data_IF_535781802031
#
_entry.id   IF_535781802031
#
_cell.length_a   1.000
_cell.length_b   1.000
_cell.length_c   1.000
_cell.angle_alpha   90.00
_cell.angle_beta   90.00
_cell.angle_gamma   90.00
#
_symmetry.space_group_name_H-M   'P 1'
#
loop_
_entity.id
_entity.type
_entity.pdbx_description
1 polymer ?
#
# COMPACT_ATOMS: atom_id res chain seq x y z
N UNK A 1 8.26 12.44 12.06
CA UNK A 1 9.52 13.79 11.30
C UNK A 1 9.26 14.38 12.85
N UNK A 2 10.13 13.68 13.42
CA UNK A 2 9.89 14.28 14.86
C UNK A 2 11.55 16.04 15.09
N UNK A 3 12.14 16.15 13.83
CA UNK A 3 12.69 17.47 13.90
C UNK A 3 11.46 18.43 13.47
N UNK A 4 11.07 18.11 12.46
CA UNK A 4 9.54 19.32 11.89
C UNK A 4 8.75 19.21 12.58
N UNK A 5 8.42 17.95 13.20
CA UNK A 5 7.36 18.46 14.36
C UNK A 5 7.98 19.60 15.21
N UNK A 6 9.14 19.33 16.00
CA UNK A 6 9.31 20.68 16.88
C UNK A 6 9.79 22.01 15.83
N UNK A 7 9.15 21.96 15.17
CA UNK A 7 9.18 23.49 14.17
C UNK A 7 10.51 23.44 13.00
N UNK A 8 12.14 22.94 13.01
CA UNK A 8 12.52 23.03 12.22
C UNK A 8 12.68 22.35 10.88
N UNK A 9 12.83 23.24 9.94
CA UNK A 9 12.71 22.81 8.43
C UNK A 9 13.01 21.00 8.18
N UNK A 10 11.96 20.14 7.66
CA UNK A 10 12.21 18.99 7.79
C UNK A 10 13.03 18.43 6.74
N UNK A 11 13.97 17.32 7.24
CA UNK A 11 15.28 16.96 6.54
C UNK A 11 15.06 16.30 4.92
N UNK A 12 15.27 15.79 4.33
CA UNK A 12 14.97 14.83 3.88
C UNK A 12 14.78 13.25 4.24
N UNK A 13 15.16 12.64 4.73
CA UNK A 13 14.89 11.80 5.81
C UNK A 13 13.18 11.86 6.63
N UNK A 14 12.76 13.24 6.91
CA UNK A 14 12.02 13.33 6.76
C UNK A 14 10.72 13.20 6.23
N UNK A 15 11.19 14.11 5.40
CA UNK A 15 10.07 14.28 3.81
C UNK A 15 9.98 12.79 3.23
N UNK A 16 10.53 12.18 3.32
CA UNK A 16 10.60 10.51 2.29
C UNK A 16 9.78 10.10 3.41
N UNK A 17 10.03 9.81 4.63
CA UNK A 17 8.92 9.05 5.57
C UNK A 17 7.59 9.51 5.55
N UNK A 18 7.41 10.96 5.79
CA UNK A 18 5.99 11.55 5.22
C UNK A 18 5.85 11.51 4.06
N UNK A 19 6.27 11.31 3.16
CA UNK A 19 5.74 11.20 1.77
C UNK A 19 5.35 9.44 1.54
N UNK A 20 5.92 8.56 1.90
CA UNK A 20 5.96 7.49 2.03
C UNK A 20 4.24 7.24 3.32
N UNK A 21 4.15 7.40 4.65
CA UNK A 21 3.39 7.43 5.19
C UNK A 21 1.92 8.25 5.01
N UNK A 22 1.88 8.95 3.82
CA UNK A 22 1.06 9.66 2.72
C UNK A 22 0.46 8.59 1.65
N UNK A 23 1.77 8.17 1.09
CA UNK A 23 1.06 7.36 0.07
C UNK A 23 0.61 6.04 0.78
N UNK A 24 1.11 5.42 1.79
CA UNK A 24 0.50 4.27 2.47
C UNK A 24 -1.21 4.48 2.98
N UNK A 25 -1.85 5.88 2.79
CA UNK A 25 -2.55 6.13 3.44
C UNK A 25 -3.66 6.72 2.95
N UNK A 26 -3.33 7.44 1.50
CA UNK A 26 -4.17 7.35 0.43
C UNK A 26 -4.60 6.39 -0.73
N UNK A 27 -5.87 6.49 -1.00
CA UNK A 27 -6.00 5.61 -1.83
C UNK A 27 -7.22 6.36 -2.90
N UNK A 28 -7.92 6.55 -4.08
CA UNK A 28 -8.38 7.25 -5.34
C UNK A 28 -9.82 6.84 -5.01
N UNK A 29 -9.93 6.39 -3.98
CA UNK A 29 -12.07 6.03 -3.23
C UNK A 29 -12.16 7.18 -2.05
N UNK A 30 -11.26 7.61 -1.62
CA UNK A 30 -10.99 8.74 -0.61
C UNK A 30 -11.56 8.17 0.87
N UNK A 31 -11.82 6.79 0.74
CA UNK A 31 -12.14 6.12 1.99
C UNK A 31 -10.72 5.79 2.76
N UNK A 32 -11.06 5.78 4.23
CA UNK A 32 -9.78 4.89 5.20
C UNK A 32 -10.16 3.43 5.22
N UNK A 33 -8.82 3.40 5.09
CA UNK A 33 -8.99 1.39 5.77
C UNK A 33 -7.80 1.61 6.52
N UNK A 34 -8.14 0.67 7.87
CA UNK A 34 -7.13 0.42 9.11
C UNK A 34 -5.95 -0.03 8.25
N UNK A 35 -4.92 -0.22 8.79
CA UNK A 35 -3.66 -0.97 8.61
C UNK A 35 -2.95 -0.72 9.55
N UNK A 36 -1.54 -2.19 9.42
CA UNK A 36 -0.50 -1.60 10.14
C UNK A 36 0.54 -0.76 9.85
N UNK A 37 1.24 -0.21 10.22
CA UNK A 37 2.82 0.52 9.58
C UNK A 37 3.88 0.12 9.91
N UNK A 38 4.43 -0.43 9.27
CA UNK A 38 6.29 -0.83 9.80
C UNK A 38 7.27 -0.02 8.89
N UNK A 39 8.13 -0.12 9.63
CA UNK A 39 9.14 0.73 9.50
C UNK A 39 10.13 1.50 10.24
N UNK A 40 11.08 1.96 9.66
CA UNK A 40 11.59 3.43 10.54
C UNK A 40 11.46 4.48 10.10
N UNK A 41 11.43 5.26 11.63
CA UNK A 41 11.54 6.63 11.45
C UNK A 41 12.50 7.62 10.81
N UNK A 42 12.51 8.94 10.73
CA UNK A 42 13.43 9.48 9.88
C UNK A 42 15.43 9.60 10.28
N UNK A 43 14.81 9.42 12.14
CA UNK A 43 16.35 9.42 12.65
C UNK A 43 16.38 7.69 12.68
N UNK A 44 16.05 7.04 12.07
CA UNK A 44 16.46 5.49 12.45
C UNK A 44 15.49 4.61 13.43
N UNK A 45 14.84 5.01 14.32
CA UNK A 45 13.97 4.18 15.19
C UNK A 45 12.68 3.48 14.61
N UNK A 46 13.34 2.09 15.25
CA UNK A 46 11.36 1.33 14.23
C UNK A 46 10.18 2.01 15.39
N UNK A 47 9.24 2.19 13.88
CA UNK A 47 8.07 2.46 14.25
C UNK A 47 7.80 1.08 15.49
N UNK A 48 6.81 1.44 16.64
CA UNK A 48 6.55 0.61 16.88
C UNK A 48 5.08 -0.44 16.88
N UNK A 49 5.51 -1.69 16.74
CA UNK A 49 4.30 -2.66 16.69
C UNK A 49 4.64 -3.90 17.75
N UNK A 50 3.42 -4.60 17.54
CA UNK A 50 2.46 -5.42 18.55
C UNK A 50 2.61 -7.03 17.52
N UNK A 51 3.17 -8.04 18.30
CA UNK A 51 2.54 -9.04 17.31
C UNK A 51 0.95 -9.24 17.67
N UNK A 52 0.15 -8.83 18.24
CA UNK A 52 -1.17 -8.78 18.09
C UNK A 52 -1.79 -7.76 17.15
N UNK A 53 -1.22 -6.65 16.88
CA UNK A 53 -1.17 -5.92 15.34
C UNK A 53 -0.96 -6.73 14.51
N UNK A 54 0.28 -7.62 14.14
CA UNK A 54 0.68 -8.42 13.11
C UNK A 54 -0.27 -9.46 13.32
N UNK A 55 -0.96 -10.30 13.56
CA UNK A 55 -1.99 -11.07 13.69
C UNK A 55 -3.39 -10.61 13.28
N UNK A 56 -3.59 -9.38 13.83
CA UNK A 56 -4.97 -8.50 13.03
C UNK A 56 -4.89 -8.16 11.51
N UNK A 57 -3.22 -7.58 11.19
CA UNK A 57 -3.41 -7.05 9.89
C UNK A 57 -2.59 -8.27 9.56
N UNK A 58 -2.59 -9.74 9.46
CA UNK A 58 -1.81 -10.61 8.74
C UNK A 58 -1.44 -10.51 7.46
N UNK A 59 -2.25 -9.89 6.35
CA UNK A 59 -1.88 -9.93 5.11
C UNK A 59 -1.21 -8.38 4.80
N UNK A 60 0.03 -9.26 4.21
CA UNK A 60 0.87 -8.47 3.81
C UNK A 60 0.70 -7.80 2.40
N UNK A 61 1.06 -6.38 2.40
CA UNK A 61 0.35 -5.49 1.52
C UNK A 61 1.37 -4.81 0.53
N UNK A 62 2.03 -3.95 1.15
CA UNK A 62 2.92 -3.20 -0.06
C UNK A 62 4.24 -2.68 1.27
N UNK A 63 5.09 -2.23 0.28
CA UNK A 63 5.91 -1.08 0.76
C UNK A 63 5.97 0.25 -0.01
N UNK A 64 5.39 1.30 0.56
CA UNK A 64 5.23 3.13 -0.10
C UNK A 64 6.65 3.62 -0.01
N UNK A 65 7.26 4.25 -0.94
CA UNK A 65 8.50 5.34 -1.05
C UNK A 65 8.61 6.41 -1.74
N UNK A 66 9.18 7.25 -1.54
CA UNK A 66 9.75 8.30 -2.13
C UNK A 66 10.00 9.61 -1.66
N UNK A 67 9.10 10.49 -2.79
CA UNK A 67 9.56 11.99 -1.62
C UNK A 67 8.60 13.14 -2.75
N UNK A 68 7.92 13.61 -2.13
CA UNK A 68 6.63 14.84 -2.85
C UNK A 68 7.51 15.84 -3.08
N UNK A 69 8.07 16.38 -1.64
CA UNK A 69 8.91 17.38 -1.37
C UNK A 69 9.89 17.66 -2.42
N UNK A 70 10.64 17.01 -3.31
CA UNK A 70 11.50 17.00 -4.42
C UNK A 70 10.97 16.94 -5.62
N UNK A 71 9.11 16.64 -5.34
CA UNK A 71 9.05 16.17 -7.03
C UNK A 71 9.22 14.79 -7.64
N UNK A 72 10.10 14.28 -6.73
CA UNK A 72 10.51 12.45 -6.92
C UNK A 72 9.18 11.93 -7.49
N UNK A 73 7.92 12.31 -7.24
CA UNK A 73 6.82 11.25 -6.59
C UNK A 73 6.69 10.71 -5.84
N UNK A 74 5.74 9.44 -5.23
CA UNK A 74 5.15 8.24 -4.78
C UNK A 74 5.54 7.24 -5.57
N UNK A 75 5.95 5.72 -4.95
CA UNK A 75 5.90 4.50 -5.68
C UNK A 75 5.24 3.62 -4.62
N UNK A 76 4.39 2.79 -5.27
CA UNK A 76 4.27 1.14 -4.12
C UNK A 76 4.67 0.39 -4.84
N UNK A 77 4.81 -0.68 -4.55
CA UNK A 77 5.15 -2.25 -5.14
C UNK A 77 4.66 -3.42 -4.08
N UNK A 78 4.04 -4.38 -4.58
CA UNK A 78 3.28 -5.38 -3.37
C UNK A 78 4.97 -6.08 -2.84
N UNK A 79 3.80 -6.32 -1.50
CA UNK A 79 4.97 -7.44 -0.45
C UNK A 79 4.35 -8.87 -0.50
N UNK A 80 3.27 -8.93 -0.85
CA UNK A 80 2.09 -9.79 -0.73
C UNK A 80 2.36 -10.59 -1.75
N UNK A 81 1.63 -11.88 -1.85
CA UNK A 81 0.38 -12.32 -3.99
C UNK A 81 0.14 -10.68 -4.59
N UNK A 82 0.05 -11.48 -5.53
CA UNK A 82 -0.99 -10.51 -6.85
C UNK A 82 -2.71 -11.17 -6.13
N UNK A 83 -3.73 -9.92 -6.10
CA UNK A 83 -4.77 -10.19 -5.89
C UNK A 83 -4.82 -11.61 -6.64
N UNK A 84 -6.32 -12.38 -6.48
CA UNK A 84 -6.53 -13.52 -7.66
C UNK A 84 -7.65 -12.61 -8.73
N UNK A 85 -7.91 -13.10 -9.85
CA UNK A 85 -8.82 -12.94 -10.46
C UNK A 85 -10.36 -12.60 -10.39
N UNK A 86 -10.68 -12.94 -9.05
CA UNK A 86 -11.67 -12.43 -8.39
C UNK A 86 -11.73 -11.64 -7.49
N UNK A 87 -10.38 -11.17 -7.05
CA UNK A 87 -10.23 -10.27 -5.98
C UNK A 87 -10.25 -9.05 -6.44
N UNK A 88 -10.66 -8.11 -5.39
CA UNK A 88 -9.89 -6.99 -5.10
C UNK A 88 -9.96 -6.11 -4.14
N UNK A 89 -9.56 -4.94 -4.30
CA UNK A 89 -9.39 -4.26 -2.71
C UNK A 89 -9.47 -2.32 -3.31
N UNK A 90 -9.89 -1.70 -2.18
CA UNK A 90 -9.77 -0.63 -2.02
C UNK A 90 -8.20 0.27 -2.20
N UNK A 91 -7.23 -0.37 -1.74
CA UNK A 91 -5.86 -0.07 -1.50
C UNK A 91 -5.38 -0.69 -2.55
N UNK A 92 -6.12 -0.13 -4.26
CA UNK A 92 -5.43 -0.61 -5.40
C UNK A 92 -4.03 -0.62 -5.25
N UNK A 93 -3.26 0.55 -4.85
CA UNK A 93 -1.95 1.29 -5.54
C UNK A 93 -1.11 0.09 -4.49
N UNK A 94 -0.84 -0.92 -3.10
CA UNK A 94 -0.43 -1.11 -2.20
C UNK A 94 -0.40 -2.99 -2.78
N UNK A 95 -1.61 -3.32 -3.04
CA UNK A 95 -1.95 -4.77 -3.49
C UNK A 95 -2.86 -4.46 -4.70
N UNK A 96 -2.42 -4.54 -5.71
CA UNK A 96 -2.76 -4.97 -7.15
C UNK A 96 -3.03 -6.48 -7.79
N UNK A 97 -4.13 -6.74 -8.78
CA UNK A 97 -4.03 -7.68 -9.48
C UNK A 97 -2.95 -7.19 -10.61
N UNK A 98 -2.02 -8.47 -10.79
CA UNK A 98 -0.82 -7.82 -11.84
C UNK A 98 -0.24 -6.29 -11.17
N UNK A 99 0.49 -6.42 -12.92
CA UNK A 99 1.18 -5.00 -12.86
C UNK A 99 0.30 -3.40 -13.67
N UNK A 100 -0.80 -3.96 -13.26
CA UNK A 100 -2.20 -2.88 -13.27
C UNK A 100 -1.16 -1.52 -12.40
N UNK A 101 -1.08 -0.63 -13.42
CA UNK A 101 -0.06 0.52 -13.05
C UNK A 101 -1.12 2.24 -12.87
N UNK A 102 -1.93 1.63 -13.72
CA UNK A 102 -2.99 3.19 -14.23
C UNK A 102 -4.15 3.13 -13.15
N UNK A 103 -4.43 2.13 -12.54
CA UNK A 103 -5.34 2.40 -11.02
C UNK A 103 -4.43 3.31 -10.04
N UNK A 104 -3.64 3.58 -10.13
CA UNK A 104 -2.43 4.04 -9.04
C UNK A 104 -2.11 5.56 -9.37
N UNK A 105 -3.01 6.16 -10.28
CA UNK A 105 -2.19 7.79 -10.27
C UNK A 105 -3.00 8.61 -9.35
N UNK A 106 -1.60 9.34 -9.09
CA UNK A 106 -0.51 9.80 -9.35
C UNK A 106 0.40 9.40 -8.74
N UNK A 107 0.57 8.43 -8.00
CA UNK A 107 1.56 7.14 -7.81
C UNK A 107 2.00 6.18 -8.74
N UNK A 108 3.48 5.68 -8.61
CA UNK A 108 3.36 5.04 -9.79
C UNK A 108 3.19 3.18 -8.95
N UNK A 109 2.79 2.50 -9.61
CA UNK A 109 3.08 1.10 -9.10
C UNK A 109 4.12 0.61 -9.71
N UNK A 110 4.87 0.04 -8.84
CA UNK A 110 6.68 -0.06 -9.32
C UNK A 110 6.71 -1.27 -9.89
N UNK A 111 5.47 -2.61 -9.48
CA UNK A 111 6.51 -3.83 -9.11
C UNK A 111 5.99 -4.69 -7.50
N UNK A 112 7.31 -5.18 -7.81
CA UNK A 112 7.45 -6.09 -6.20
C UNK A 112 8.18 -5.51 -5.30
N UNK A 113 8.22 -5.48 -3.97
CA UNK A 113 9.39 -4.83 -3.22
C UNK A 113 10.11 -5.32 -2.68
N UNK A 114 10.33 -6.58 -3.21
CA UNK A 114 11.70 -7.20 -3.24
C UNK A 114 12.66 -7.58 -4.18
N UNK A 115 12.04 -6.24 -5.29
CA UNK A 115 13.00 -5.98 -5.74
C UNK A 115 13.90 -4.64 -6.64
N UNK A 116 13.42 -3.69 -5.03
CA UNK A 116 13.72 -2.54 -4.92
C UNK A 116 14.29 -2.40 -3.58
N UNK A 117 13.65 -3.14 -2.59
CA UNK A 117 13.72 -3.23 -1.26
C UNK A 117 14.51 -4.25 -0.51
N UNK A 118 15.06 -3.75 0.71
CA UNK A 118 15.73 -4.43 1.47
C UNK A 118 15.54 -5.03 2.79
N UNK A 119 15.13 -6.15 3.02
CA UNK A 119 14.26 -6.42 4.35
C UNK A 119 14.88 -6.26 5.87
N UNK A 120 14.54 -5.93 6.60
CA UNK A 120 15.32 -5.75 8.15
C UNK A 120 15.59 -7.12 8.23
N UNK A 121 16.11 -7.36 9.71
CA UNK A 121 16.90 -8.90 9.69
C UNK A 121 15.61 -9.45 10.43
N UNK A 122 14.64 -9.38 11.08
CA UNK A 122 13.48 -9.67 11.34
C UNK A 122 12.55 -10.41 9.99
N UNK A 123 12.87 -10.04 8.70
CA UNK A 123 12.18 -9.77 7.58
C UNK A 123 10.60 -9.24 7.91
N UNK A 124 10.28 -8.12 8.49
CA UNK A 124 9.09 -7.61 9.13
C UNK A 124 8.61 -6.60 8.07
N UNK A 125 9.97 -6.04 8.07
CA UNK A 125 9.76 -4.80 7.03
C UNK A 125 11.08 -4.48 6.14
N UNK A 126 10.62 -3.33 5.28
CA UNK A 126 11.93 -3.09 4.54
C UNK A 126 12.45 -1.85 5.19
N UNK A 127 13.80 -1.53 5.44
CA UNK A 127 14.74 -1.00 5.63
C UNK A 127 14.88 0.85 4.82
N UNK A 128 15.03 0.25 3.46
CA UNK A 128 15.27 0.86 2.34
C UNK A 128 15.25 0.38 0.68
N UNK A 129 14.49 1.71 0.32
CA UNK A 129 14.08 1.10 -1.33
C UNK A 129 14.91 1.91 -2.33
N UNK A 130 15.34 1.36 -2.97
CA UNK A 130 16.17 1.90 -4.18
C UNK A 130 15.70 1.96 -5.53
N UNK A 131 15.09 3.34 -6.42
CA UNK A 131 14.39 3.00 -7.29
C UNK A 131 14.93 4.57 -8.36
N UNK A 132 15.21 4.45 -9.37
CA UNK A 132 15.58 5.12 -10.37
C UNK A 132 16.99 5.83 -9.68
N UNK A 133 17.90 5.09 -9.37
CA UNK A 133 19.64 5.52 -8.45
C UNK A 133 19.67 6.56 -7.12
N UNK A 134 18.06 6.63 -6.85
CA UNK A 134 17.77 7.05 -5.22
C UNK A 134 17.46 6.45 -4.54
N UNK A 135 17.74 6.54 -3.09
CA UNK A 135 17.46 5.85 -2.27
C UNK A 135 16.30 6.49 -1.12
N UNK A 136 15.42 5.26 -0.96
CA UNK A 136 14.43 5.94 -0.23
C UNK A 136 14.20 5.56 1.29
N UNK A 137 13.40 6.26 2.09
CA UNK A 137 12.76 5.14 3.69
C UNK A 137 11.47 4.94 3.67
N UNK A 138 11.61 3.36 3.06
CA UNK A 138 10.09 2.95 3.26
C UNK A 138 9.04 3.11 4.34
N UNK A 139 7.66 3.09 3.79
CA UNK A 139 6.93 2.41 4.83
C UNK A 139 6.48 1.11 4.47
N UNK A 140 6.16 -0.20 5.20
CA UNK A 140 5.50 -1.53 4.62
C UNK A 140 4.23 -0.98 5.47
N UNK A 141 3.39 -1.92 4.45
CA UNK A 141 2.08 -2.02 5.41
C UNK A 141 1.39 -3.37 5.47
N UNK A 142 0.12 -3.84 6.17
CA UNK A 142 -0.44 -4.83 6.18
C UNK A 142 -1.44 -4.60 6.55
N UNK A 143 -2.56 -5.32 6.18
CA UNK A 143 -4.01 -5.37 5.82
C UNK A 143 -4.56 -6.27 6.59
N UNK A 144 -6.13 -6.18 7.13
CA UNK A 144 -6.49 -7.25 7.48
C UNK A 144 -7.21 -7.83 6.28
N UNK A 145 -7.30 -9.12 6.17
CA UNK A 145 -7.89 -10.17 5.26
C UNK A 145 -8.78 -9.85 5.17
N UNK A 146 -10.51 -9.41 5.37
CA UNK A 146 -11.41 -8.66 5.39
C UNK A 146 -11.70 -7.32 4.08
N UNK A 147 -10.29 -6.95 4.40
CA UNK A 147 -10.39 -5.80 3.51
C UNK A 147 -9.97 -5.98 2.14
N UNK A 148 -9.77 -7.50 1.62
CA UNK A 148 -9.69 -8.19 0.19
C UNK A 148 -10.99 -8.85 0.37
N UNK A 149 -11.75 -8.15 -0.75
CA UNK A 149 -13.21 -8.47 -1.25
C UNK A 149 -12.77 -9.11 -2.40
N UNK A 150 -14.07 -10.13 -2.67
CA UNK A 150 -14.02 -11.22 -3.34
C UNK A 150 -15.78 -11.52 -4.07
N UNK A 151 -15.59 -11.41 -5.29
CA UNK A 151 -16.98 -11.55 -6.63
C UNK A 151 -17.13 -12.97 -6.01
N UNK A 152 -18.50 -13.13 -5.50
CA UNK A 152 -18.89 -14.00 -4.94
C UNK A 152 -18.92 -13.87 -3.60
N UNK A 153 -18.95 -13.11 -2.68
CA UNK A 153 -18.99 -13.23 -1.95
C UNK A 153 -20.28 -12.70 -0.89
N UNK A 154 -21.60 -12.41 -1.67
CA UNK A 154 -23.01 -12.04 -1.16
C UNK A 154 -22.79 -10.39 -1.06
N UNK A 155 -21.91 -9.73 -1.03
CA UNK A 155 -21.92 -8.00 -1.26
C UNK A 155 -21.37 -7.12 -1.82
N UNK A 156 -22.22 -6.52 -2.67
CA UNK A 156 -21.70 -6.07 -4.07
C UNK A 156 -20.58 -5.35 -2.82
N UNK A 157 -19.10 -4.81 -3.49
CA UNK A 157 -18.53 -4.05 -2.60
C UNK A 157 -18.06 -2.82 -3.56
N UNK A 158 -17.31 -2.17 -2.83
CA UNK A 158 -17.37 -1.13 -3.69
C UNK A 158 -16.32 -1.00 -5.14
N UNK A 159 -15.37 -1.56 -5.11
CA UNK A 159 -14.66 -2.21 -6.43
C UNK A 159 -14.99 -2.87 -7.00
N UNK A 160 -16.21 -3.38 -7.07
CA UNK A 160 -17.20 -4.17 -7.43
C UNK A 160 -18.05 -3.41 -8.81
N UNK A 161 -18.68 -4.25 -10.05
CA UNK A 161 -19.15 -3.72 -10.95
C UNK A 161 -20.65 -4.40 -11.35
N UNK A 162 -21.80 -4.17 -11.63
CA UNK A 162 -22.59 -4.97 -12.29
C UNK A 162 -22.32 -5.85 -13.39
N UNK A 163 -22.73 -6.73 -13.82
CA UNK A 163 -21.65 -7.44 -14.84
C UNK A 163 -22.45 -8.43 -15.01
N UNK A 164 -21.99 -9.76 -16.10
CA UNK A 164 -22.26 -11.22 -16.40
C UNK A 164 -20.95 -12.03 -16.23
N UNK A 165 -20.28 -11.54 -15.47
CA UNK A 165 -18.80 -12.75 -15.00
C UNK A 165 -18.64 -12.66 -13.41
N UNK A 166 -17.28 -13.18 -13.28
CA UNK A 166 -16.82 -13.34 -11.45
C UNK A 166 -16.41 -12.69 -11.29
N UNK A 167 -15.77 -11.24 -12.31
CA UNK A 167 -14.37 -10.19 -11.67
C UNK A 167 -15.11 -9.38 -10.98
N UNK A 168 -14.08 -8.27 -10.20
CA UNK A 168 -14.66 -7.28 -9.46
C UNK A 168 -15.30 -6.22 -10.62
N UNK A 169 -14.70 -6.24 -11.88
CA UNK A 169 -15.16 -5.19 -12.92
C UNK A 169 -16.41 -5.55 -13.57
N UNK A 170 -17.01 -7.26 -13.33
CA UNK A 170 -18.10 -7.47 -13.97
C UNK A 170 -18.38 -8.45 -13.02
N UNK A 171 -19.04 -8.20 -12.03
CA UNK A 171 -19.74 -9.29 -10.97
C UNK A 171 -20.83 -9.35 -11.10
N UNK A 172 -21.56 -10.73 -11.16
CA UNK A 172 -22.88 -10.87 -11.27
C UNK A 172 -23.54 -11.34 -10.21
N UNK A 173 -22.43 -12.13 -9.56
CA UNK A 173 -23.24 -12.60 -8.38
C UNK A 173 -23.02 -12.12 -7.17
N UNK A 174 -23.09 -10.79 -7.22
CA UNK A 174 -23.36 -9.83 -5.82
C UNK A 174 -23.70 -8.65 -6.22
N UNK A 175 -23.24 -8.05 -7.12
CA UNK A 175 -24.10 -6.85 -7.81
C UNK A 175 -24.79 -6.84 -8.81
N UNK A 176 -25.18 -8.02 -9.49
CA UNK A 176 -26.26 -8.15 -10.78
C UNK A 176 -26.04 -8.17 -11.84
N UNK A 177 -26.90 -8.07 -13.13
CA UNK A 177 -26.59 -7.56 -14.41
C UNK A 177 -26.94 -5.97 -13.84
N UNK A 178 -25.70 -5.48 -14.82
CA UNK A 178 -26.07 -3.88 -15.80
C UNK A 178 -27.36 -3.67 -16.13
N UNK A 179 -27.84 -2.50 -15.56
CA UNK A 179 -29.08 -1.71 -15.93
C UNK A 179 -28.73 -0.12 -17.17
#
# INVERSE_FOLDING_TARGET
APGWAGGAPATVAEQQVVSACLAAHANKYGVHVDISVLGRDSVGGTVPYSTDELNTYAEREACFFGNLFTGEGTFAANDGAYLEYDESTVRTCGLSSWSETTACTPMAHVGACRYYCTLDTTRTYYTRCTYNGVTYRPITTRMQPQDIYRCGDNVCQLTEKCGTSNTPDSCAADCGPCK
#
